data_IF_638075747602
#
_entry.id   IF_638075747602
#
_cell.length_a   1.000
_cell.length_b   1.000
_cell.length_c   1.000
_cell.angle_alpha   90.00
_cell.angle_beta   90.00
_cell.angle_gamma   90.00
#
_symmetry.space_group_name_H-M   'P 1'
#
loop_
_entity.id
_entity.type
_entity.pdbx_description
1 polymer ?
#
# COMPACT_ATOMS: atom_id res chain seq x y z
N UNK A 1 2.36 13.85 -36.66
CA UNK A 1 3.14 14.35 -35.21
C UNK A 1 4.22 12.73 -35.30
N UNK A 2 5.49 13.63 -35.10
CA UNK A 2 6.59 13.68 -34.42
C UNK A 2 7.03 12.95 -33.77
N UNK A 3 7.55 11.81 -33.16
CA UNK A 3 7.40 11.41 -31.76
C UNK A 3 8.74 11.88 -30.89
N UNK A 4 9.54 12.70 -31.64
CA UNK A 4 11.15 12.49 -31.69
C UNK A 4 11.42 13.91 -30.36
N UNK A 5 10.44 14.56 -29.30
CA UNK A 5 10.79 15.48 -28.63
C UNK A 5 9.47 15.00 -27.67
N UNK A 6 9.79 13.94 -26.56
CA UNK A 6 9.48 14.12 -25.52
C UNK A 6 10.44 14.29 -24.60
N UNK A 7 9.99 15.49 -23.95
CA UNK A 7 10.46 16.12 -22.42
C UNK A 7 10.46 15.20 -21.74
N UNK A 8 11.13 14.41 -20.58
CA UNK A 8 10.55 13.23 -19.80
C UNK A 8 9.65 14.73 -18.49
N UNK A 9 8.24 13.71 -18.64
CA UNK A 9 7.81 14.66 -16.96
C UNK A 9 7.74 13.05 -16.56
N UNK A 10 7.97 13.31 -15.19
CA UNK A 10 7.61 12.51 -14.07
C UNK A 10 6.38 11.84 -14.27
N UNK A 11 5.53 12.90 -14.76
CA UNK A 11 4.10 11.91 -14.67
C UNK A 11 3.51 11.97 -15.70
N UNK A 12 3.05 10.97 -16.71
CA UNK A 12 2.35 11.28 -17.86
C UNK A 12 1.12 11.45 -17.73
N UNK A 13 0.67 12.20 -18.80
CA UNK A 13 -0.87 12.45 -18.02
C UNK A 13 -2.03 10.91 -17.89
N UNK A 14 -1.85 10.00 -18.33
CA UNK A 14 -2.29 9.02 -18.12
C UNK A 14 -2.54 8.89 -15.85
N UNK A 15 -4.08 8.70 -15.42
CA UNK A 15 -4.53 8.89 -14.24
C UNK A 15 -3.79 7.97 -13.30
N UNK A 16 -3.46 8.21 -12.18
CA UNK A 16 -2.97 7.38 -11.28
C UNK A 16 -4.02 6.37 -10.25
N UNK A 17 -4.02 5.08 -9.99
CA UNK A 17 -4.94 4.27 -9.31
C UNK A 17 -4.24 4.38 -7.65
N UNK A 18 -4.37 4.82 -6.37
CA UNK A 18 -3.77 4.65 -5.40
C UNK A 18 -4.64 3.11 -4.81
N UNK A 19 -3.38 2.85 -3.83
CA UNK A 19 -3.84 1.72 -3.59
C UNK A 19 -3.65 1.64 -2.15
N UNK A 20 -4.23 1.23 -1.30
CA UNK A 20 -3.71 0.27 0.20
C UNK A 20 -3.92 -1.21 0.67
N UNK A 21 -2.46 -2.09 0.75
CA UNK A 21 -2.51 -3.54 0.82
C UNK A 21 -1.40 -4.09 2.35
N UNK A 22 -1.74 -5.00 2.42
CA UNK A 22 -1.20 -5.54 3.30
C UNK A 22 -0.58 -7.01 3.15
N UNK A 23 0.37 -7.61 3.09
CA UNK A 23 1.09 -8.63 3.07
C UNK A 23 1.81 -9.35 4.15
N UNK A 24 1.83 -10.91 4.06
CA UNK A 24 2.70 -11.66 5.42
C UNK A 24 3.75 -12.54 4.04
N UNK A 25 4.52 -13.43 4.86
CA UNK A 25 5.25 -14.18 3.63
C UNK A 25 4.44 -15.57 3.14
N UNK A 26 3.19 -15.64 4.03
CA UNK A 26 2.83 -16.73 3.72
C UNK A 26 1.25 -16.49 3.06
N UNK A 27 0.75 -15.15 3.30
CA UNK A 27 -0.57 -14.71 2.99
C UNK A 27 -0.49 -13.65 2.17
N UNK A 28 -1.29 -12.90 1.55
CA UNK A 28 -1.51 -11.58 0.81
C UNK A 28 -2.85 -10.99 1.30
N UNK A 29 -3.28 -10.17 1.83
CA UNK A 29 -4.09 -9.32 2.12
C UNK A 29 -4.76 -8.86 0.96
N UNK A 30 -6.09 -8.23 1.14
CA UNK A 30 -7.26 -7.13 0.49
C UNK A 30 -5.69 -6.34 -0.46
N UNK A 31 -5.82 -5.73 -1.86
CA UNK A 31 -5.65 -4.54 -1.96
C UNK A 31 -6.91 -3.49 -2.57
N UNK A 32 -6.62 -2.49 -1.42
CA UNK A 32 -7.84 -1.72 -1.49
C UNK A 32 -7.36 -0.29 -2.68
N UNK A 33 -8.58 0.08 -3.37
CA UNK A 33 -8.95 1.15 -4.15
C UNK A 33 -8.71 2.22 -3.29
N UNK A 34 -7.93 3.13 -3.40
CA UNK A 34 -8.62 4.38 -2.32
C UNK A 34 -8.61 5.74 -3.80
N UNK A 35 -10.02 6.33 -4.33
CA UNK A 35 -10.74 6.85 -4.88
C UNK A 35 -9.74 8.45 -4.75
N UNK A 36 -9.10 8.53 -3.74
CA UNK A 36 -8.41 9.84 -3.21
C UNK A 36 -7.10 9.42 -2.89
N UNK A 37 -5.98 10.77 -2.41
CA UNK A 37 -4.69 10.46 -1.60
C UNK A 37 -4.88 10.13 -0.06
N UNK A 38 -4.23 8.89 0.82
CA UNK A 38 -4.58 8.71 1.63
C UNK A 38 -3.97 9.54 3.07
N UNK A 39 -5.25 9.83 3.40
CA UNK A 39 -4.77 11.10 4.64
C UNK A 39 -5.24 10.23 5.74
N UNK A 40 -5.01 10.54 6.86
CA UNK A 40 -4.84 9.60 8.51
C UNK A 40 -5.84 9.47 8.37
N UNK A 41 -7.03 9.95 8.47
CA UNK A 41 -8.41 9.33 8.93
C UNK A 41 -8.85 8.30 7.56
N UNK A 42 -8.60 8.46 6.63
CA UNK A 42 -9.07 7.15 5.94
C UNK A 42 -8.16 6.00 5.89
N UNK A 43 -7.09 6.25 6.44
CA UNK A 43 -5.93 5.14 6.78
C UNK A 43 -6.43 4.34 8.03
N UNK A 44 -7.09 4.65 8.70
CA UNK A 44 -7.58 4.43 10.44
C UNK A 44 -8.84 3.99 9.91
N UNK A 45 -9.75 4.23 9.15
CA UNK A 45 -10.83 3.64 9.03
C UNK A 45 -10.46 2.19 7.87
N UNK A 46 -9.78 2.09 7.37
CA UNK A 46 -9.23 0.49 6.84
C UNK A 46 -8.46 -0.28 7.62
N UNK A 47 -7.77 0.25 8.67
CA UNK A 47 -7.02 -1.20 9.44
C UNK A 47 -8.38 -1.96 10.13
N UNK A 48 -9.41 -1.57 11.21
CA UNK A 48 -10.36 -2.47 11.09
C UNK A 48 -10.82 -3.47 10.34
N UNK A 49 -11.17 -3.04 9.77
CA UNK A 49 -12.05 -3.76 8.38
C UNK A 49 -10.95 -5.01 7.61
N UNK A 50 -9.54 -4.71 7.65
CA UNK A 50 -8.43 -5.35 6.42
C UNK A 50 -7.24 -5.73 7.37
N UNK A 51 -6.66 -5.09 8.25
CA UNK A 51 -5.68 -5.45 8.90
C UNK A 51 -6.06 -6.36 10.17
N UNK A 52 -7.09 -6.15 11.23
CA UNK A 52 -7.62 -6.97 11.97
C UNK A 52 -7.71 -8.43 11.47
N UNK A 53 -8.39 -8.70 10.44
CA UNK A 53 -8.68 -10.10 9.98
C UNK A 53 -7.47 -10.40 8.87
N UNK A 54 -6.60 -10.03 8.82
CA UNK A 54 -5.38 -10.10 8.07
C UNK A 54 -4.62 -10.62 9.19
N UNK A 55 -4.52 -9.69 10.00
CA UNK A 55 -3.64 -9.87 11.27
C UNK A 55 -3.78 -11.75 12.03
N UNK A 56 -5.34 -11.75 12.33
CA UNK A 56 -5.51 -13.14 12.75
C UNK A 56 -5.28 -14.35 12.01
N UNK A 57 -5.67 -14.10 10.73
CA UNK A 57 -5.58 -15.06 9.70
C UNK A 57 -3.96 -15.30 9.74
N UNK A 58 -2.75 -14.58 9.20
CA UNK A 58 -1.46 -14.43 9.24
C UNK A 58 -0.41 -14.67 9.95
N UNK A 59 -1.13 -14.71 11.34
CA UNK A 59 -0.10 -14.40 12.77
C UNK A 59 -1.26 -15.05 13.74
N UNK A 60 -1.94 -16.40 13.07
CA UNK A 60 -2.99 -16.95 14.56
C UNK A 60 -2.09 -17.89 15.78
N UNK A 61 -0.86 -17.07 16.02
CA UNK A 61 -0.38 -17.42 17.21
C UNK A 61 0.17 -16.50 18.02
N UNK A 62 -0.80 -15.12 17.06
CA UNK A 62 -0.35 -14.25 17.98
C UNK A 62 0.49 -13.36 18.37
N UNK A 63 1.63 -13.83 17.22
CA UNK A 63 3.04 -13.01 17.38
C UNK A 63 3.62 -12.16 16.45
N UNK A 64 1.92 -12.17 15.57
CA UNK A 64 2.35 -11.15 14.67
C UNK A 64 2.82 -9.75 14.62
N UNK A 65 4.17 -8.90 13.74
CA UNK A 65 4.16 -7.47 13.84
C UNK A 65 3.59 -7.28 12.79
N UNK A 66 2.47 -6.08 12.81
CA UNK A 66 2.63 -5.38 11.99
C UNK A 66 3.91 -3.68 11.44
N UNK A 67 4.00 -4.10 10.33
CA UNK A 67 5.04 -3.19 9.91
C UNK A 67 4.81 -2.61 8.83
N UNK A 68 4.83 -1.11 9.03
CA UNK A 68 4.44 0.21 8.12
C UNK A 68 5.58 1.13 7.90
N UNK A 69 5.66 1.73 6.61
CA UNK A 69 6.65 2.85 6.95
C UNK A 69 6.16 4.07 7.63
N UNK A 70 7.14 4.91 7.81
CA UNK A 70 6.71 6.74 8.40
C UNK A 70 6.49 7.31 7.46
N UNK A 71 5.43 7.07 6.62
CA UNK A 71 4.61 8.16 5.38
C UNK A 71 3.57 9.03 6.59
N UNK A 72 3.16 9.83 6.03
CA UNK A 72 2.33 11.10 6.76
C UNK A 72 0.92 10.38 7.31
N UNK A 73 0.58 9.44 6.37
CA UNK A 73 -0.80 9.33 6.83
C UNK A 73 -0.80 8.25 8.29
N UNK A 74 0.40 7.67 8.04
CA UNK A 74 0.41 6.31 8.61
C UNK A 74 1.40 6.95 10.26
N UNK A 75 1.82 7.95 10.43
CA UNK A 75 2.35 8.94 11.26
C UNK A 75 1.41 9.87 12.32
N UNK A 76 0.21 9.90 11.68
CA UNK A 76 -0.64 11.47 11.78
C UNK A 76 -0.90 10.39 12.87
N UNK A 77 -1.61 11.89 13.83
CA UNK A 77 -1.66 11.49 15.40
C UNK A 77 -2.93 10.59 15.31
N UNK A 78 -4.12 10.65 14.68
CA UNK A 78 -5.35 9.53 14.82
C UNK A 78 -4.50 8.03 14.31
N UNK A 79 -3.86 7.98 13.46
CA UNK A 79 -3.00 6.72 13.42
C UNK A 79 -2.42 6.01 14.35
N UNK A 80 -1.69 7.18 15.11
CA UNK A 80 -0.64 6.60 16.01
C UNK A 80 -1.69 6.10 17.20
N UNK A 81 -2.50 6.34 17.45
CA UNK A 81 -3.44 6.71 18.64
C UNK A 81 -4.27 5.35 18.41
N UNK A 82 -4.73 5.51 17.65
CA UNK A 82 -5.48 3.78 17.01
C UNK A 82 -4.52 2.79 17.45
N UNK A 83 -3.47 2.64 16.63
CA UNK A 83 -2.26 1.61 16.66
C UNK A 83 -2.00 1.31 18.41
N UNK A 84 -1.99 2.32 19.36
CA UNK A 84 -1.66 2.26 20.53
C UNK A 84 -2.59 1.55 21.43
N UNK A 85 -4.15 2.01 20.99
CA UNK A 85 -5.49 1.67 21.32
C UNK A 85 -5.52 0.00 21.26
N UNK A 86 -5.19 -0.43 19.89
CA UNK A 86 -4.97 -2.09 19.39
C UNK A 86 -3.61 -2.60 19.68
N UNK A 87 -3.12 -2.05 20.72
CA UNK A 87 -1.47 -2.79 20.73
C UNK A 87 -1.54 -4.16 21.46
N UNK A 88 -2.76 -4.73 22.05
CA UNK A 88 -3.06 -5.80 22.75
C UNK A 88 -3.07 -7.12 21.54
N UNK A 89 -3.47 -6.87 20.43
CA UNK A 89 -3.92 -7.16 19.52
C UNK A 89 -3.27 -7.81 18.31
N UNK A 90 -2.36 -7.19 18.34
CA UNK A 90 -0.84 -7.59 17.41
C UNK A 90 0.46 -6.09 17.58
N UNK A 91 1.14 -6.89 17.69
CA UNK A 91 2.45 -6.06 18.05
C UNK A 91 2.65 -5.07 16.59
N UNK A 92 2.41 -3.40 17.01
CA UNK A 92 3.27 -2.71 16.00
C UNK A 92 4.70 -2.50 15.47
N UNK A 93 5.51 -2.53 14.77
CA UNK A 93 7.31 -2.54 14.87
C UNK A 93 7.12 -1.31 14.53
N UNK A 94 8.21 -0.70 15.36
CA UNK A 94 8.32 1.22 15.27
C UNK A 94 9.56 0.90 14.31
N UNK A 95 9.39 1.53 12.78
CA UNK A 95 10.14 2.01 11.78
C UNK A 95 11.29 2.77 12.08
N UNK A 96 12.57 2.00 11.65
CA UNK A 96 13.87 3.48 11.60
C UNK A 96 13.27 4.39 10.91
N UNK A 97 13.74 5.60 11.06
CA UNK A 97 13.55 6.47 10.02
C UNK A 97 14.97 6.10 8.67
N UNK A 98 14.51 6.59 7.24
CA UNK A 98 14.97 6.42 6.33
C UNK A 98 15.61 5.09 6.21
N UNK A 99 14.79 3.80 6.11
CA UNK A 99 15.05 2.55 6.05
C UNK A 99 13.71 1.95 5.32
N UNK A 100 14.09 2.51 3.53
CA UNK A 100 13.03 1.86 3.00
C UNK A 100 13.40 0.78 2.75
N UNK A 101 14.55 0.28 2.40
CA UNK A 101 15.03 -1.23 2.27
C UNK A 101 14.60 -2.28 3.07
N UNK A 102 14.04 -2.15 4.15
CA UNK A 102 13.66 -2.84 5.11
C UNK A 102 11.93 -3.77 5.02
N UNK A 103 11.23 -2.72 3.92
CA UNK A 103 9.95 -3.19 3.40
C UNK A 103 9.60 -3.89 2.62
N UNK A 104 9.20 -5.19 2.66
CA UNK A 104 8.95 -6.30 1.77
C UNK A 104 8.15 -5.71 0.60
N UNK A 105 7.00 -5.03 1.29
CA UNK A 105 6.00 -4.47 0.31
C UNK A 105 6.26 -3.70 -0.83
N UNK A 106 7.55 -2.94 -0.89
CA UNK A 106 8.25 -2.82 -1.79
C UNK A 106 8.30 -2.84 -3.27
N UNK A 107 9.03 -4.11 -2.94
CA UNK A 107 9.02 -5.31 -3.94
C UNK A 107 8.19 -5.47 -4.57
N UNK A 108 6.73 -6.19 -3.75
CA UNK A 108 5.24 -6.22 -4.34
C UNK A 108 5.05 -5.80 -5.13
N UNK A 109 5.48 -3.83 -5.03
CA UNK A 109 4.60 -2.78 -5.64
C UNK A 109 5.09 -3.04 -6.80
N UNK A 110 6.75 -3.11 -7.00
CA UNK A 110 7.79 -2.89 -7.78
C UNK A 110 7.36 -3.94 -8.76
N UNK A 111 7.21 -5.64 -8.48
CA UNK A 111 7.03 -6.45 -9.18
C UNK A 111 5.17 -6.29 -9.74
N UNK A 112 4.62 -5.71 -9.02
CA UNK A 112 3.04 -5.48 -9.97
C UNK A 112 3.24 -4.31 -10.53
N UNK A 113 4.10 -3.52 -10.59
CA UNK A 113 4.57 -2.37 -11.75
C UNK A 113 4.89 -2.49 -12.36
N UNK A 114 6.18 -3.63 -12.44
CA UNK A 114 6.41 -4.31 -13.83
C UNK A 114 5.38 -5.17 -14.77
N UNK A 115 4.76 -5.71 -13.90
CA UNK A 115 3.77 -6.56 -14.36
C UNK A 115 2.73 -6.05 -15.52
N UNK A 116 2.17 -4.77 -14.41
CA UNK A 116 0.91 -3.63 -15.42
C UNK A 116 1.94 -2.89 -16.17
N UNK A 117 3.24 -2.57 -16.67
CA UNK A 117 3.67 -2.43 -17.55
C UNK A 117 3.87 -3.28 -18.99
N UNK A 118 3.93 -4.23 -18.49
CA UNK A 118 4.22 -5.40 -19.51
C UNK A 118 2.86 -6.13 -20.20
N UNK A 119 1.81 -5.44 -19.88
CA UNK A 119 0.75 -6.00 -20.46
C UNK A 119 0.41 -5.39 -22.04
N UNK A 120 -0.24 -6.12 -22.55
CA UNK A 120 -0.39 -5.38 -24.03
C UNK A 120 -2.07 -6.06 -24.77
N UNK A 121 -2.83 -5.14 -24.74
CA UNK A 121 -2.34 -3.21 -24.84
C UNK A 121 -2.11 -3.20 -23.98
N UNK A 122 -1.31 -2.02 -23.30
CA UNK A 122 -1.19 -1.33 -21.95
C UNK A 122 -2.50 -0.52 -21.35
N UNK A 123 -2.81 -0.78 -19.77
CA UNK A 123 -4.05 0.21 -19.70
C UNK A 123 -4.04 1.38 -19.99
N UNK A 124 -5.10 1.79 -20.85
CA UNK A 124 -5.03 3.21 -20.92
C UNK A 124 -5.89 4.23 -19.98
N UNK A 125 -6.75 3.76 -19.13
CA UNK A 125 -7.73 4.44 -18.37
C UNK A 125 -7.87 3.97 -16.83
N UNK A 126 -7.68 4.76 -16.22
CA UNK A 126 -7.67 4.37 -14.29
C UNK A 126 -8.72 3.33 -14.09
N UNK A 127 -9.64 3.04 -15.14
CA UNK A 127 -10.74 2.09 -14.93
C UNK A 127 -9.85 0.58 -15.27
N UNK A 128 -8.81 0.97 -16.37
CA UNK A 128 -8.71 -0.43 -17.01
C UNK A 128 -6.90 -0.55 -16.11
N UNK A 129 -6.27 0.76 -15.23
CA UNK A 129 -5.65 0.09 -14.89
C UNK A 129 -5.76 -0.33 -13.50
N UNK A 130 -6.99 -0.22 -12.48
CA UNK A 130 -7.73 -0.62 -11.45
C UNK A 130 -8.07 -2.08 -11.51
N UNK A 131 -8.37 -2.38 -13.23
CA UNK A 131 -8.60 -3.91 -13.98
C UNK A 131 -7.66 -4.60 -13.72
N UNK A 132 -6.40 -3.81 -14.25
CA UNK A 132 -5.12 -4.62 -14.28
C UNK A 132 -3.98 -5.37 -12.80
N UNK A 133 -4.45 -4.60 -11.69
CA UNK A 133 -3.77 -5.21 -10.41
C UNK A 133 -4.76 -6.45 -9.75
#
# INVERSE_FOLDING_TARGET
MDPTCQQGTVQSGGGCVMVWGVCSWRHMGSLIHLDTTLIGDRYVSILPDHLHPFMSIAHSDGLGEFKQDNATPHTSRIATEWLQEHSSDFRHFRWPPKSPDINIIEHIWDALQRAVQKRSPPPLTRTDLWTAL
#
